data_IF_091598644281
#
_entry.id   IF_091598644281
#
_cell.length_a   1.000
_cell.length_b   1.000
_cell.length_c   1.000
_cell.angle_alpha   90.00
_cell.angle_beta   90.00
_cell.angle_gamma   90.00
#
_symmetry.space_group_name_H-M   'P 1'
#
loop_
_entity.id
_entity.type
_entity.pdbx_description
1 polymer ?
#
# COMPACT_ATOMS: atom_id res chain seq x y z
N UNK A 1 5.12 17.56 22.39
CA UNK A 1 5.97 17.30 20.78
C UNK A 1 6.61 16.22 21.11
N UNK A 2 6.79 14.87 20.37
CA UNK A 2 8.09 13.96 20.61
C UNK A 2 8.30 13.55 19.27
N UNK A 3 9.27 13.74 18.37
CA UNK A 3 9.10 12.95 17.36
C UNK A 3 10.25 12.02 17.60
N UNK A 4 9.95 10.43 17.68
CA UNK A 4 10.88 9.90 17.30
C UNK A 4 11.12 8.89 16.30
N UNK A 5 12.07 9.26 15.43
CA UNK A 5 12.32 8.76 14.33
C UNK A 5 13.11 7.27 14.93
N UNK A 6 12.59 6.39 14.67
CA UNK A 6 13.63 4.34 15.24
C UNK A 6 13.51 3.90 13.60
N UNK A 7 14.79 3.96 13.26
CA UNK A 7 15.19 3.44 11.94
C UNK A 7 15.68 1.57 12.94
N UNK A 8 15.01 0.52 12.38
CA UNK A 8 15.21 -1.01 12.71
C UNK A 8 15.78 -1.03 11.46
N UNK A 9 17.03 -1.30 10.82
CA UNK A 9 17.48 -1.86 9.75
C UNK A 9 18.31 -3.78 10.10
N UNK A 10 17.49 -4.65 9.55
CA UNK A 10 17.77 -5.91 9.32
C UNK A 10 16.99 -6.98 8.20
N UNK A 11 17.43 -6.91 7.16
CA UNK A 11 17.06 -7.74 6.41
C UNK A 11 15.63 -7.00 5.16
N UNK A 12 16.38 -6.09 3.74
CA UNK A 12 16.00 -6.18 2.50
C UNK A 12 14.34 -5.77 2.13
N UNK A 13 13.70 -5.22 3.42
CA UNK A 13 12.60 -4.32 3.17
C UNK A 13 12.54 -2.84 3.74
N UNK A 14 13.00 -1.56 3.00
CA UNK A 14 12.94 -0.23 3.98
C UNK A 14 11.79 -0.09 4.72
N UNK A 15 11.48 -0.54 5.27
CA UNK A 15 9.81 0.44 5.31
C UNK A 15 10.20 1.44 6.60
N UNK A 16 9.64 2.51 6.12
CA UNK A 16 9.92 3.63 6.94
C UNK A 16 8.63 4.08 7.28
N UNK A 17 8.49 4.07 8.90
CA UNK A 17 7.36 4.52 9.50
C UNK A 17 7.45 5.57 10.55
N UNK A 18 6.83 6.53 9.87
CA UNK A 18 6.54 7.67 10.95
C UNK A 18 5.42 7.71 11.54
N UNK A 19 5.35 7.65 12.90
CA UNK A 19 4.17 7.76 13.60
C UNK A 19 3.73 9.30 14.26
N UNK A 20 2.60 9.48 13.77
CA UNK A 20 1.69 10.43 14.68
C UNK A 20 0.40 10.03 15.23
N UNK A 21 0.52 9.97 16.81
CA UNK A 21 -0.49 9.34 17.39
C UNK A 21 -1.70 8.99 16.72
N UNK A 22 -2.67 10.12 15.71
CA UNK A 22 -3.81 10.11 14.64
C UNK A 22 -3.31 9.28 13.67
N UNK A 23 -2.08 8.87 12.80
CA UNK A 23 -2.12 8.43 11.51
C UNK A 23 -0.57 8.16 10.91
N UNK A 24 -0.75 6.77 10.53
CA UNK A 24 0.67 5.81 10.32
C UNK A 24 0.94 5.55 8.87
N UNK A 25 2.12 6.40 8.89
CA UNK A 25 3.06 6.25 7.35
C UNK A 25 2.98 4.76 6.77
N UNK A 26 2.54 4.36 6.05
CA UNK A 26 2.55 2.61 5.65
C UNK A 26 2.71 2.55 4.04
N UNK A 27 4.12 2.18 4.07
CA UNK A 27 5.01 1.57 2.66
C UNK A 27 5.04 0.09 2.76
N UNK A 28 4.31 -0.30 1.88
CA UNK A 28 4.12 -2.06 1.32
C UNK A 28 4.55 -2.40 0.53
N UNK A 29 5.60 -3.27 0.41
CA UNK A 29 6.46 -4.41 -0.32
C UNK A 29 7.58 -3.07 -1.61
N UNK A 30 7.60 -2.04 -0.94
CA UNK A 30 7.43 -0.79 -1.98
C UNK A 30 6.34 -0.81 -3.20
N UNK A 31 5.46 -1.10 -3.03
CA UNK A 31 4.53 -1.41 -4.18
C UNK A 31 3.42 -0.83 -4.27
N UNK A 32 2.78 -0.70 -2.42
CA UNK A 32 1.98 0.49 -2.22
C UNK A 32 2.21 1.06 -1.06
N UNK A 33 1.34 2.42 -0.97
CA UNK A 33 2.12 3.76 -0.20
C UNK A 33 0.84 3.97 0.51
N UNK A 34 0.44 4.32 1.81
CA UNK A 34 -0.96 5.07 2.45
C UNK A 34 -0.48 5.67 3.57
N UNK A 35 -1.45 6.39 4.10
CA UNK A 35 -1.86 6.96 5.60
C UNK A 35 -3.37 6.27 6.10
N UNK A 36 -2.68 5.46 6.95
CA UNK A 36 -3.68 4.73 8.22
C UNK A 36 -4.31 5.85 9.05
N UNK A 37 -5.28 6.57 9.39
CA UNK A 37 -5.49 7.21 10.56
C UNK A 37 -6.19 5.91 11.55
N UNK A 38 -6.26 6.76 13.06
CA UNK A 38 -6.96 5.74 13.85
C UNK A 38 -8.31 5.77 13.90
N UNK A 39 -8.95 6.24 12.58
CA UNK A 39 -10.55 5.84 12.76
C UNK A 39 -10.61 5.16 11.03
N UNK A 40 -9.54 4.29 11.04
CA UNK A 40 -9.55 3.31 9.93
C UNK A 40 -9.92 3.49 8.72
N UNK A 41 -9.22 4.98 8.44
CA UNK A 41 -9.17 5.83 6.87
C UNK A 41 -7.93 5.65 6.45
N UNK A 42 -8.32 5.10 5.05
CA UNK A 42 -7.09 5.34 4.35
C UNK A 42 -7.23 6.48 3.85
N UNK A 43 -5.91 6.85 3.36
CA UNK A 43 -5.67 8.11 2.56
C UNK A 43 -4.44 8.13 1.62
N UNK A 44 -3.96 8.78 0.52
CA UNK A 44 -3.23 9.20 -0.09
C UNK A 44 -2.31 8.20 -0.34
N UNK A 45 -3.08 6.99 -1.17
CA UNK A 45 -2.82 5.45 -1.88
C UNK A 45 -2.67 6.56 -2.78
N UNK A 46 -1.05 5.59 -2.98
CA UNK A 46 -0.12 5.70 -4.02
C UNK A 46 0.52 3.71 -4.19
N UNK A 47 0.17 3.66 -5.74
CA UNK A 47 0.78 1.97 -6.35
C UNK A 47 2.46 2.76 -6.86
N UNK A 48 3.30 1.91 -6.67
CA UNK A 48 4.63 2.66 -7.48
C UNK A 48 4.45 2.54 -8.72
N UNK A 49 5.41 3.67 -9.51
CA UNK A 49 5.73 3.70 -10.78
C UNK A 49 6.12 2.22 -11.48
N UNK A 50 6.54 0.96 -11.14
CA UNK A 50 7.20 0.35 -11.53
C UNK A 50 5.94 -1.02 -11.33
N UNK A 51 5.25 -1.12 -10.74
CA UNK A 51 3.92 -2.03 -10.22
C UNK A 51 2.85 -1.80 -11.68
N UNK A 52 2.55 -0.32 -11.49
CA UNK A 52 1.72 0.58 -12.81
C UNK A 52 2.08 0.14 -13.91
N UNK A 53 4.13 0.04 -14.04
CA UNK A 53 4.45 -0.44 -15.75
C UNK A 53 4.12 -1.83 -15.88
N UNK A 54 4.04 -2.94 -14.95
CA UNK A 54 3.58 -4.11 -15.44
C UNK A 54 2.58 -4.27 -15.62
N UNK A 55 1.43 -3.60 -15.96
CA UNK A 55 0.16 -3.46 -16.44
C UNK A 55 0.19 -3.42 -17.10
N UNK A 56 -0.63 -4.66 -18.33
CA UNK A 56 -0.16 -4.67 -19.93
C UNK A 56 -1.66 -3.93 -20.02
N UNK A 57 -1.33 -3.02 -20.95
CA UNK A 57 -2.58 -2.27 -21.67
C UNK A 57 -3.35 -3.30 -22.67
N UNK A 58 -4.86 -2.84 -22.72
CA UNK A 58 -5.34 -3.56 -23.94
C UNK A 58 -5.21 -2.58 -25.27
N UNK A 59 -4.24 -3.72 -26.34
CA UNK A 59 -4.58 -3.39 -27.77
C UNK A 59 -5.79 -3.38 -28.20
N UNK A 60 -6.77 -1.97 -28.41
CA UNK A 60 -8.10 -1.98 -29.00
C UNK A 60 -9.14 -2.46 -27.73
N UNK A 61 -9.12 -1.37 -26.91
CA UNK A 61 -10.15 -1.71 -25.99
C UNK A 61 -11.61 -1.66 -26.44
N UNK A 62 -12.74 -2.39 -25.99
CA UNK A 62 -13.86 -2.22 -26.70
C UNK A 62 -14.86 -1.50 -25.98
N UNK A 63 -14.72 -0.97 -24.66
CA UNK A 63 -14.80 -0.05 -23.78
C UNK A 63 -13.85 0.98 -23.00
N UNK A 64 -14.16 1.92 -22.14
CA UNK A 64 -13.75 2.41 -20.95
C UNK A 64 -13.39 1.29 -19.93
N UNK A 65 -14.45 0.81 -19.91
CA UNK A 65 -14.28 -0.45 -19.02
C UNK A 65 -13.55 -1.64 -19.32
N UNK A 66 -13.08 -1.96 -19.86
CA UNK A 66 -12.33 -2.79 -20.63
C UNK A 66 -10.55 -2.35 -20.56
N UNK A 67 -10.85 -0.87 -20.77
CA UNK A 67 -9.06 -0.34 -20.71
C UNK A 67 -9.03 -0.35 -19.44
N UNK A 68 -9.94 -0.20 -18.61
CA UNK A 68 -9.60 0.52 -16.74
C UNK A 68 -9.18 -1.09 -16.47
N UNK A 69 -9.77 -2.32 -17.01
CA UNK A 69 -9.57 -3.38 -16.69
C UNK A 69 -8.44 -4.03 -15.45
N UNK A 70 -7.72 -4.59 -16.26
CA UNK A 70 -6.36 -4.59 -16.17
C UNK A 70 -6.01 -3.79 -14.69
N UNK A 71 -5.79 -2.43 -14.54
CA UNK A 71 -5.60 -1.64 -13.71
C UNK A 71 -6.16 -2.16 -12.09
N UNK A 72 -7.42 -2.34 -12.62
CA UNK A 72 -8.42 -2.47 -11.62
C UNK A 72 -7.76 -3.68 -10.72
N UNK A 73 -7.94 -4.53 -11.76
CA UNK A 73 -7.24 -6.09 -11.18
C UNK A 73 -6.14 -5.98 -10.24
N UNK A 74 -5.09 -5.41 -10.49
CA UNK A 74 -4.20 -5.13 -10.08
C UNK A 74 -4.03 -4.08 -8.79
N UNK A 75 -4.70 -3.17 -8.89
CA UNK A 75 -5.31 -2.13 -7.61
C UNK A 75 -6.19 -3.24 -6.44
N UNK A 76 -7.11 -4.19 -6.63
CA UNK A 76 -7.71 -5.07 -5.93
C UNK A 76 -7.00 -6.16 -5.60
N UNK A 77 -5.64 -6.88 -6.26
CA UNK A 77 -4.76 -7.87 -5.69
C UNK A 77 -3.83 -6.69 -4.75
N UNK A 78 -3.02 -6.04 -5.37
CA UNK A 78 -2.65 -5.31 -4.00
C UNK A 78 -3.13 -4.70 -2.65
N UNK A 79 -4.54 -4.01 -3.01
CA UNK A 79 -5.26 -4.00 -1.46
C UNK A 79 -5.60 -5.52 -0.62
N UNK A 80 -5.81 -6.43 -1.13
CA UNK A 80 -6.03 -7.92 -0.63
C UNK A 80 -5.23 -8.24 -0.08
N UNK A 81 -3.65 -8.16 -0.69
CA UNK A 81 -2.66 -8.52 -0.08
C UNK A 81 -2.30 -7.68 1.38
N UNK A 82 -2.54 -6.22 0.90
CA UNK A 82 -2.22 -5.25 2.05
C UNK A 82 -3.19 -5.30 2.98
N UNK A 83 -4.55 -6.08 3.16
CA UNK A 83 -5.01 -6.44 4.36
C UNK A 83 -5.17 -7.50 4.97
N UNK A 84 -4.57 -8.79 4.11
CA UNK A 84 -4.71 -10.14 4.34
C UNK A 84 -3.17 -9.65 5.51
N UNK A 85 -2.45 -8.89 4.72
CA UNK A 85 -0.93 -8.57 6.01
C UNK A 85 -1.50 -7.83 7.07
N UNK A 86 -2.42 -6.83 6.98
CA UNK A 86 -2.82 -6.19 8.23
C UNK A 86 -2.83 -6.97 9.71
N UNK A 87 -4.64 -8.01 9.18
CA UNK A 87 -5.07 -8.75 9.49
C UNK A 87 -4.05 -9.58 10.84
N UNK A 88 -3.30 -9.94 10.05
CA UNK A 88 -1.76 -10.88 10.72
C UNK A 88 -1.20 -10.20 11.58
N UNK A 89 -0.69 -8.78 11.20
CA UNK A 89 0.06 -7.60 12.21
C UNK A 89 -1.06 -7.87 13.50
N UNK A 90 -2.18 -7.67 13.25
CA UNK A 90 -3.11 -7.17 14.23
C UNK A 90 -3.57 -8.36 15.24
N UNK A 91 -3.54 -9.39 15.00
CA UNK A 91 -3.19 -11.03 15.55
C UNK A 91 -2.33 -11.29 15.84
N UNK A 92 -0.63 -10.50 16.50
CA UNK A 92 0.55 -10.70 16.75
C UNK A 92 0.44 -10.03 18.52
N UNK A 93 0.94 -10.99 19.52
CA UNK A 93 0.45 -10.20 20.20
C UNK A 93 1.82 -8.84 20.75
N UNK A 94 1.73 -8.13 21.35
CA UNK A 94 2.55 -6.74 21.19
C UNK A 94 3.49 -7.03 22.05
#
# INVERSE_FOLDING_TARGET
MSNLNRTTGQDGCRSTVQVNCRFIGISFLERLSLTLHESCKLSKVKFSDQLMAEVREVEEPSSRFDEMLPFWEVMCSEFTSFYEWLDRVIEQPV
#
